data_IF_365735135018
#
_entry.id   IF_365735135018
#
_cell.length_a   1.000
_cell.length_b   1.000
_cell.length_c   1.000
_cell.angle_alpha   90.00
_cell.angle_beta   90.00
_cell.angle_gamma   90.00
#
_symmetry.space_group_name_H-M   'P 1'
#
loop_
_entity.id
_entity.type
_entity.pdbx_description
1 polymer ?
#
# COMPACT_ATOMS: atom_id res chain seq x y z
N UNK A 1 43.45 10.36 13.76
CA UNK A 1 42.41 10.76 14.28
C UNK A 1 42.00 11.48 12.96
N UNK A 2 40.23 11.44 12.77
CA UNK A 2 39.68 11.46 11.51
C UNK A 2 39.67 10.10 10.92
N UNK A 3 39.03 9.35 10.63
CA UNK A 3 39.00 8.00 9.62
C UNK A 3 37.75 8.72 8.99
N UNK A 4 37.98 8.71 7.34
CA UNK A 4 36.94 8.58 6.42
C UNK A 4 35.89 7.29 6.43
N UNK A 5 35.02 7.27 7.00
CA UNK A 5 34.28 6.66 6.96
C UNK A 5 33.35 6.82 5.25
N UNK A 6 33.90 6.07 4.12
CA UNK A 6 33.19 5.54 3.18
C UNK A 6 32.25 4.62 3.14
N UNK A 7 31.03 4.68 3.57
CA UNK A 7 29.81 3.70 3.28
C UNK A 7 30.19 3.65 1.73
N UNK A 8 30.55 2.42 1.87
CA UNK A 8 30.41 1.73 0.34
C UNK A 8 28.89 1.26 0.20
N UNK A 9 27.93 1.81 -0.35
CA UNK A 9 26.90 1.28 -0.63
C UNK A 9 26.59 -0.05 -1.15
N UNK A 10 26.37 -1.00 -0.88
CA UNK A 10 26.35 -2.38 -1.37
C UNK A 10 25.82 -2.24 -2.89
N UNK A 11 26.27 -2.01 -3.74
CA UNK A 11 25.65 -1.90 -5.18
C UNK A 11 24.86 -3.52 -5.52
N UNK A 12 23.37 -3.35 -5.81
CA UNK A 12 23.25 -4.37 -6.55
C UNK A 12 24.25 -5.21 -7.97
N UNK A 13 24.41 -6.32 -7.48
CA UNK A 13 24.90 -7.21 -8.65
C UNK A 13 24.04 -6.78 -9.96
N UNK A 14 25.21 -7.14 -10.95
CA UNK A 14 25.13 -6.70 -12.07
C UNK A 14 24.23 -6.58 -13.02
N UNK A 15 23.49 -7.83 -12.76
CA UNK A 15 22.05 -8.55 -13.16
C UNK A 15 20.81 -7.43 -13.20
N UNK A 16 21.19 -7.09 -12.01
CA UNK A 16 19.88 -6.26 -11.00
C UNK A 16 20.30 -4.42 -11.48
N UNK A 17 20.96 -4.43 -12.50
CA UNK A 17 21.24 -3.16 -12.97
C UNK A 17 20.77 -2.54 -14.27
N UNK A 18 19.83 -2.22 -14.56
CA UNK A 18 18.80 -1.75 -15.61
C UNK A 18 19.02 -2.11 -16.85
N UNK A 19 17.78 -2.95 -17.44
CA UNK A 19 16.33 -2.36 -16.64
C UNK A 19 15.45 -3.27 -16.36
N UNK A 20 15.90 -3.71 -15.06
CA UNK A 20 14.99 -4.84 -14.41
C UNK A 20 13.81 -4.12 -14.11
N UNK A 21 12.87 -3.72 -14.95
CA UNK A 21 11.78 -2.94 -14.40
C UNK A 21 10.52 -4.05 -13.80
N UNK A 22 10.77 -4.27 -12.47
CA UNK A 22 9.71 -5.03 -12.01
C UNK A 22 8.38 -4.91 -12.16
N UNK A 23 7.55 -6.17 -12.61
CA UNK A 23 6.16 -5.95 -12.81
C UNK A 23 5.24 -6.36 -11.76
N UNK A 24 4.23 -5.39 -11.29
CA UNK A 24 3.11 -5.37 -9.97
C UNK A 24 3.71 -7.39 -9.51
N UNK A 25 3.24 -8.09 -10.40
CA UNK A 25 3.70 -9.33 -9.81
C UNK A 25 4.66 -9.68 -9.18
N UNK A 26 5.76 -9.55 -9.79
CA UNK A 26 7.59 -9.45 -9.71
C UNK A 26 7.58 -9.06 -7.84
N UNK A 27 7.01 -7.49 -7.65
CA UNK A 27 7.13 -7.41 -6.49
C UNK A 27 5.98 -7.78 -5.56
N UNK A 28 4.83 -8.42 -5.61
CA UNK A 28 3.78 -9.30 -4.83
C UNK A 28 4.76 -10.70 -4.92
N UNK A 29 5.40 -10.87 -5.91
CA UNK A 29 6.19 -12.50 -5.34
C UNK A 29 6.73 -12.03 -4.77
N UNK A 30 7.74 -11.09 -4.12
CA UNK A 30 9.01 -11.25 -3.24
C UNK A 30 7.94 -10.47 -2.29
N UNK A 31 7.22 -10.11 -2.30
CA UNK A 31 6.79 -9.96 -0.68
C UNK A 31 6.38 -11.14 -0.07
N UNK A 32 5.52 -12.08 -0.71
CA UNK A 32 5.11 -13.65 -0.60
C UNK A 32 6.44 -14.26 0.22
N UNK A 33 7.57 -14.18 -0.23
CA UNK A 33 9.04 -15.02 -0.22
C UNK A 33 9.22 -14.39 0.82
N UNK A 34 9.55 -12.79 1.18
CA UNK A 34 10.17 -12.19 2.55
C UNK A 34 8.97 -13.09 3.53
N UNK A 35 7.58 -13.16 3.68
CA UNK A 35 6.59 -13.79 5.00
C UNK A 35 7.26 -14.85 5.08
N UNK A 36 7.61 -15.52 4.00
CA UNK A 36 7.83 -16.97 4.03
C UNK A 36 8.98 -17.43 4.63
N UNK A 37 10.56 -16.48 4.49
CA UNK A 37 11.61 -16.49 4.87
C UNK A 37 11.80 -16.29 6.22
N UNK A 38 10.80 -15.50 6.55
CA UNK A 38 11.34 -15.00 7.78
C UNK A 38 9.59 -15.30 8.88
N UNK A 39 9.21 -16.16 8.37
CA UNK A 39 8.20 -17.39 9.18
C UNK A 39 7.60 -15.74 9.69
N UNK A 40 7.06 -14.89 9.08
CA UNK A 40 6.12 -14.06 10.19
C UNK A 40 4.74 -14.30 10.18
N UNK A 41 4.16 -14.65 11.42
CA UNK A 41 3.03 -14.46 11.99
C UNK A 41 2.20 -13.66 11.42
N UNK A 42 1.45 -13.43 10.18
CA UNK A 42 0.40 -12.54 9.62
C UNK A 42 -1.21 -13.24 9.65
N UNK A 43 -1.53 -11.93 9.89
CA UNK A 43 -3.65 -12.26 10.22
C UNK A 43 -3.61 -11.75 8.29
N UNK A 44 -4.60 -12.18 7.62
CA UNK A 44 -5.31 -11.62 6.78
C UNK A 44 -6.35 -11.48 6.87
N UNK A 45 -7.11 -10.48 5.77
CA UNK A 45 -8.65 -10.11 6.10
C UNK A 45 -9.08 -9.81 7.30
N UNK A 46 -8.22 -8.91 8.06
CA UNK A 46 -8.42 -8.24 9.28
C UNK A 46 -8.36 -6.74 9.12
N UNK A 47 -9.61 -6.12 9.57
CA UNK A 47 -10.37 -5.07 9.27
C UNK A 47 -10.06 -4.62 11.23
N UNK A 48 -8.74 -3.53 11.27
CA UNK A 48 -8.78 -2.76 12.38
C UNK A 48 -9.96 -1.93 12.37
N UNK A 49 -11.04 -1.76 13.72
CA UNK A 49 -12.39 -0.86 14.03
C UNK A 49 -11.74 0.04 15.12
N UNK A 50 -10.98 -0.44 15.90
CA UNK A 50 -10.64 1.03 16.95
C UNK A 50 -9.48 0.51 17.72
N UNK A 51 -8.66 1.41 17.63
CA UNK A 51 -7.33 1.53 18.89
C UNK A 51 -7.37 2.61 19.75
N UNK A 52 -7.33 1.57 21.20
CA UNK A 52 -7.39 2.51 22.45
C UNK A 52 -5.97 2.13 23.27
N UNK A 53 -5.18 3.10 23.59
CA UNK A 53 -4.46 3.60 24.68
C UNK A 53 -4.79 3.45 26.02
N UNK A 54 -4.69 2.74 26.73
CA UNK A 54 -4.62 2.64 28.20
C UNK A 54 -3.69 3.09 28.70
N UNK A 55 -3.32 4.28 29.47
CA UNK A 55 -2.61 4.85 30.28
C UNK A 55 -2.57 4.33 31.95
N UNK A 56 -3.02 3.64 32.07
CA UNK A 56 -2.83 2.98 33.39
C UNK A 56 -2.44 1.89 33.52
N UNK A 57 -2.53 0.87 32.57
CA UNK A 57 -1.83 -0.06 31.69
C UNK A 57 -0.58 -0.03 31.32
N UNK A 58 -0.41 1.22 30.41
CA UNK A 58 0.80 1.53 29.61
C UNK A 58 0.21 0.46 28.12
N UNK A 59 -0.76 0.27 27.80
CA UNK A 59 -1.14 -0.96 26.63
C UNK A 59 -1.96 -0.20 26.03
N UNK A 60 -1.72 -1.06 24.17
CA UNK A 60 -3.05 -0.37 23.40
C UNK A 60 -3.95 -1.85 23.46
N UNK A 61 -5.12 -1.42 23.46
CA UNK A 61 -5.89 -2.20 22.94
C UNK A 61 -6.68 -1.70 21.98
N UNK A 62 -6.62 -3.22 21.05
CA UNK A 62 -6.89 -3.31 19.04
C UNK A 62 -8.18 -3.61 19.20
N UNK A 63 -9.02 -3.37 18.40
CA UNK A 63 -10.55 -4.11 18.08
C UNK A 63 -10.41 -4.32 16.68
N UNK A 64 -10.47 -5.48 15.89
CA UNK A 64 -10.45 -6.00 14.69
C UNK A 64 -11.18 -6.79 14.59
N UNK A 65 -12.00 -7.06 13.45
CA UNK A 65 -12.81 -7.90 12.77
C UNK A 65 -12.02 -8.87 11.52
N UNK A 66 -12.55 -10.26 11.84
CA UNK A 66 -11.79 -11.21 10.57
C UNK A 66 -13.23 -11.74 10.33
N UNK A 67 -13.12 -12.90 9.04
CA UNK A 67 -13.93 -13.87 8.80
C UNK A 67 -15.15 -14.58 9.86
N UNK A 68 -13.64 -15.07 11.22
CA UNK A 68 -14.28 -15.78 12.30
C UNK A 68 -15.29 -14.58 12.89
N UNK A 69 -15.13 -13.75 13.10
CA UNK A 69 -16.01 -12.58 14.30
C UNK A 69 -14.95 -11.52 14.62
N UNK A 70 -15.65 -10.89 15.19
CA UNK A 70 -14.58 -9.65 16.05
C UNK A 70 -13.78 -10.51 17.02
N UNK A 71 -12.18 -9.53 17.20
CA UNK A 71 -11.47 -10.44 18.13
C UNK A 71 -10.43 -8.81 18.66
N UNK A 72 -10.02 -9.03 19.64
CA UNK A 72 -9.13 -8.35 20.15
C UNK A 72 -7.50 -8.39 20.99
N UNK A 73 -6.40 -7.64 20.36
CA UNK A 73 -5.46 -7.36 20.55
C UNK A 73 -5.10 -6.48 21.68
N UNK A 74 -3.83 -6.94 22.75
CA UNK A 74 -3.27 -6.50 23.78
C UNK A 74 -1.84 -5.90 23.12
N UNK A 75 -1.02 -5.04 23.55
CA UNK A 75 0.15 -5.03 22.97
C UNK A 75 0.73 -3.64 23.75
N UNK A 76 1.92 -4.07 23.61
CA UNK A 76 2.57 -2.86 24.71
C UNK A 76 2.80 -1.21 23.15
N UNK A 77 3.30 -1.83 22.14
CA UNK A 77 3.46 -1.15 20.79
C UNK A 77 2.64 -1.23 19.83
N UNK A 78 1.94 -0.14 19.05
CA UNK A 78 1.18 -0.38 17.82
C UNK A 78 1.85 0.70 16.49
N UNK A 79 2.35 -0.19 15.57
CA UNK A 79 2.63 0.77 14.80
C UNK A 79 1.89 0.60 13.67
N UNK A 80 2.29 2.10 13.55
CA UNK A 80 1.10 2.37 11.63
C UNK A 80 1.54 2.12 10.49
N UNK A 81 1.16 1.25 10.43
CA UNK A 81 1.45 1.09 8.55
C UNK A 81 1.07 0.73 6.87
N UNK A 82 -0.28 1.75 7.56
CA UNK A 82 -1.54 1.79 6.56
C UNK A 82 -1.90 2.32 5.16
N UNK A 83 -0.12 2.98 5.05
CA UNK A 83 0.03 3.76 4.19
C UNK A 83 -0.46 4.95 3.99
N UNK A 84 -0.01 5.90 2.71
CA UNK A 84 -1.16 6.69 2.63
C UNK A 84 -2.58 6.75 1.84
N UNK A 85 -3.50 7.12 2.34
CA UNK A 85 -4.21 7.02 1.88
C UNK A 85 -5.22 7.29 0.42
N UNK A 86 -4.18 7.26 -0.02
CA UNK A 86 -4.41 7.11 -1.91
C UNK A 86 -5.74 6.08 -2.34
N UNK A 87 -5.78 5.70 -1.85
CA UNK A 87 -7.39 4.71 -2.24
C UNK A 87 -8.88 5.71 -2.04
N UNK A 88 -8.97 6.33 -1.48
CA UNK A 88 -9.92 7.72 -1.05
C UNK A 88 -9.86 8.65 -2.39
N UNK A 89 -10.25 8.71 -3.68
CA UNK A 89 -9.79 9.70 -4.58
C UNK A 89 -10.27 11.11 -3.82
N UNK A 90 -9.29 11.84 -4.04
CA UNK A 90 -9.09 13.31 -4.02
C UNK A 90 -9.84 14.02 -5.71
N UNK A 91 -11.10 14.16 -5.22
CA UNK A 91 -11.23 14.88 -6.93
C UNK A 91 -12.33 16.21 -6.01
N UNK A 92 -11.41 17.36 -7.35
CA UNK A 92 -11.61 18.48 -6.58
C UNK A 92 -12.81 19.07 -7.54
N UNK A 93 -13.76 19.75 -6.88
CA UNK A 93 -15.30 20.58 -7.68
C UNK A 93 -14.55 21.47 -8.51
N UNK A 94 -15.01 21.05 -9.64
CA UNK A 94 -14.54 21.99 -10.80
C UNK A 94 -16.39 22.32 -11.70
N UNK A 95 -16.09 23.90 -12.18
CA UNK A 95 -17.06 24.15 -12.59
C UNK A 95 -17.52 23.68 -13.90
N UNK A 96 -18.94 23.32 -13.90
CA UNK A 96 -19.63 23.64 -15.59
C UNK A 96 -18.85 21.56 -15.53
N UNK A 97 -18.27 21.29 -15.05
CA UNK A 97 -17.65 19.97 -14.82
C UNK A 97 -18.63 18.44 -15.71
N UNK A 98 -20.03 19.03 -15.53
CA UNK A 98 -21.44 18.42 -16.07
C UNK A 98 -21.60 18.44 -16.95
N UNK A 99 -21.25 19.56 -17.89
CA UNK A 99 -21.38 19.80 -19.43
C UNK A 99 -20.09 19.31 -19.88
N UNK A 100 -19.25 18.22 -19.93
CA UNK A 100 -18.36 17.67 -20.74
C UNK A 100 -19.09 16.42 -20.47
N UNK A 101 -19.17 15.98 -21.66
CA UNK A 101 -20.01 14.63 -22.10
C UNK A 101 -18.66 13.57 -22.13
N UNK A 102 -17.30 13.79 -22.10
CA UNK A 102 -16.71 12.97 -22.39
C UNK A 102 -15.87 12.01 -21.19
N UNK A 103 -15.54 11.00 -21.14
CA UNK A 103 -14.77 10.02 -20.23
C UNK A 103 -14.18 10.77 -19.08
N UNK A 104 -15.03 11.45 -17.68
CA UNK A 104 -14.41 11.66 -16.75
C UNK A 104 -14.23 10.57 -15.54
N UNK A 105 -12.91 10.41 -15.31
CA UNK A 105 -12.55 9.41 -14.42
C UNK A 105 -11.14 9.20 -13.56
N UNK A 106 -11.57 9.37 -12.12
CA UNK A 106 -10.89 9.18 -11.27
C UNK A 106 -9.16 8.20 -11.48
N UNK A 107 -7.87 8.03 -11.49
CA UNK A 107 -6.55 7.35 -11.84
C UNK A 107 -6.98 5.77 -10.81
N UNK A 108 -7.87 5.76 -9.60
CA UNK A 108 -8.20 4.76 -9.16
C UNK A 108 -9.53 4.00 -9.84
N UNK A 109 -9.72 4.42 -10.53
CA UNK A 109 -10.95 3.88 -11.51
C UNK A 109 -10.19 3.37 -12.87
N UNK A 110 -8.96 3.76 -13.52
CA UNK A 110 -8.11 3.50 -14.47
C UNK A 110 -7.81 2.09 -14.29
N UNK A 111 -8.10 0.85 -15.07
CA UNK A 111 -7.39 -0.83 -15.21
C UNK A 111 -6.84 -0.40 -16.08
N UNK A 112 -6.56 0.02 -17.37
CA UNK A 112 -5.64 -0.42 -18.50
C UNK A 112 -6.01 0.53 -19.76
N UNK A 113 -5.39 0.75 -21.01
CA UNK A 113 -5.41 1.30 -22.04
C UNK A 113 -6.48 0.64 -22.82
N UNK A 114 -6.64 -0.84 -23.12
CA UNK A 114 -7.71 -1.27 -23.65
C UNK A 114 -9.44 -0.92 -23.10
N UNK A 115 -9.74 -1.14 -21.81
CA UNK A 115 -11.03 -0.29 -21.56
C UNK A 115 -11.18 0.75 -21.21
N UNK A 116 -9.91 1.88 -21.34
CA UNK A 116 -9.98 3.54 -21.11
C UNK A 116 -10.64 3.55 -23.28
N UNK A 117 -9.69 2.62 -23.71
CA UNK A 117 -10.59 2.97 -25.39
C UNK A 117 -12.07 2.27 -25.84
N UNK A 118 -12.44 0.98 -25.01
CA UNK A 118 -13.57 1.04 -25.16
C UNK A 118 -14.67 1.76 -24.52
N UNK A 119 -14.32 3.11 -23.95
CA UNK A 119 -14.63 3.84 -23.12
C UNK A 119 -15.02 5.34 -24.12
N UNK A 120 -13.81 4.85 -25.17
CA UNK A 120 -14.45 6.18 -26.13
C UNK A 120 -12.71 7.15 -25.73
N UNK A 121 -12.06 6.61 -25.60
CA UNK A 121 -10.86 7.57 -25.69
C UNK A 121 -9.95 7.30 -27.04
N UNK A 122 -9.86 8.31 -27.58
CA UNK A 122 -9.29 8.19 -29.20
C UNK A 122 -7.70 8.04 -28.56
N UNK A 123 -6.50 6.98 -29.83
CA UNK A 123 -5.11 6.76 -30.03
C UNK A 123 -4.36 7.99 -30.17
N UNK A 124 -3.16 8.98 -29.86
CA UNK A 124 -2.73 9.35 -30.20
C UNK A 124 -1.92 8.82 -31.63
#
# INVERSE_FOLDING_TARGET
MLGDASYKTAGYAKELQAPHLLSRDDLAAQVRRFIETFNLNIINSAQIQHTQYNKSSKDWKIRFSTQAGPRTAIAKHLVLATGVGSQKPNVPQIEGKDLYKGINIHSTQFKNGKILRQQGAKVS
#
